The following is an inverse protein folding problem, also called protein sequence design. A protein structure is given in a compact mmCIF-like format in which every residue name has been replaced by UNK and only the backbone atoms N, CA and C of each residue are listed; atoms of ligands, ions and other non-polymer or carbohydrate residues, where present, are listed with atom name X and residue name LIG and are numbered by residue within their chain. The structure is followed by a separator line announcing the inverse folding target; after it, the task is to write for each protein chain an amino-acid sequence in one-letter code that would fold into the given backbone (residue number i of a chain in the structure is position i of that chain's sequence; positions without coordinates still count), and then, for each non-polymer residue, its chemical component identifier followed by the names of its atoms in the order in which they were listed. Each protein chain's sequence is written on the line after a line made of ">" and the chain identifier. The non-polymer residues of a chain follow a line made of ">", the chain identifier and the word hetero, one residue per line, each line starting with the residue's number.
data_IF_409889081941
#
_entry.id   IF_409889081941
#
_cell.length_a   1.000
_cell.length_b   1.000
_cell.length_c   1.000
_cell.angle_alpha   90.00
_cell.angle_beta   90.00
_cell.angle_gamma   90.00
#
_symmetry.space_group_name_H-M   'P 1'
#
loop_
_entity.id
_entity.type
_entity.pdbx_description
1 polymer ?
#
# COMPACT_ATOMS: atom_id res chain seq x y z
N UNK A 1 2.59 17.62 19.71
CA UNK A 1 1.48 17.89 18.52
C UNK A 1 0.26 17.00 19.15
N UNK A 2 -1.18 18.03 18.75
CA UNK A 2 -2.41 17.80 19.61
C UNK A 2 -2.68 16.32 18.89
N UNK A 3 -2.96 14.93 19.23
CA UNK A 3 -3.85 14.01 18.91
C UNK A 3 -4.52 14.06 17.61
N UNK A 4 -5.68 15.36 17.74
CA UNK A 4 -6.05 15.38 16.77
C UNK A 4 -5.60 15.65 15.21
N UNK A 5 -4.43 16.33 15.65
CA UNK A 5 -3.63 16.89 14.42
C UNK A 5 -3.11 15.16 13.74
N UNK A 6 -2.45 14.26 14.45
CA UNK A 6 -1.83 13.39 14.16
C UNK A 6 -2.78 12.42 13.77
N UNK A 7 -4.02 12.38 14.20
CA UNK A 7 -5.06 11.52 13.56
C UNK A 7 -5.08 12.31 11.91
N UNK A 8 -5.47 13.42 11.65
CA UNK A 8 -5.77 14.26 10.46
C UNK A 8 -4.73 13.87 9.57
N UNK A 9 -3.20 13.97 9.86
CA UNK A 9 -2.09 13.39 8.76
C UNK A 9 -2.25 11.90 8.73
N UNK A 10 -2.56 11.46 9.66
CA UNK A 10 -3.09 9.86 9.44
C UNK A 10 -3.77 9.41 8.40
N UNK A 11 -5.19 9.85 8.74
CA UNK A 11 -6.07 9.76 8.00
C UNK A 11 -6.04 10.64 6.15
N UNK A 12 -4.93 11.33 6.41
CA UNK A 12 -4.73 11.63 5.17
C UNK A 12 -3.94 10.34 4.51
N UNK A 13 -2.89 10.47 4.92
CA UNK A 13 -1.77 9.58 4.40
C UNK A 13 -2.68 8.18 3.91
N UNK A 14 -4.00 7.66 4.03
CA UNK A 14 -4.76 6.50 4.10
C UNK A 14 -4.88 6.91 2.52
N UNK A 15 -6.09 7.93 2.65
CA UNK A 15 -6.35 8.57 1.51
C UNK A 15 -5.72 8.90 0.19
N UNK A 16 -4.06 9.11 0.53
CA UNK A 16 -3.07 8.92 -0.27
C UNK A 16 -2.60 7.75 -1.24
N UNK A 17 -3.10 6.81 0.09
CA UNK A 17 -2.61 4.94 -0.35
C UNK A 17 -3.83 4.80 -0.88
N UNK A 18 -5.31 5.00 -0.95
CA UNK A 18 -6.17 4.50 -1.45
C UNK A 18 -6.20 5.24 -2.97
N UNK A 19 -5.99 6.61 -3.24
CA UNK A 19 -5.98 7.25 -4.62
C UNK A 19 -4.83 6.18 -5.16
N UNK A 20 -3.50 6.53 -5.23
CA UNK A 20 -2.59 6.00 -5.72
C UNK A 20 -2.77 4.59 -6.22
N UNK A 21 -3.90 3.42 -5.52
CA UNK A 21 -4.57 2.10 -5.65
C UNK A 21 -5.13 2.74 -7.26
N UNK A 22 -6.28 3.20 -7.04
CA UNK A 22 -7.32 3.91 -7.44
C UNK A 22 -6.78 4.21 -8.90
N UNK A 23 -5.69 4.83 -8.60
CA UNK A 23 -5.26 4.78 -9.98
C UNK A 23 -4.37 4.08 -10.94
N UNK A 24 -3.78 2.73 -10.33
CA UNK A 24 -3.14 1.71 -10.92
C UNK A 24 -4.29 0.91 -11.63
N UNK A 25 -5.42 1.03 -10.75
CA UNK A 25 -6.46 0.03 -11.46
C UNK A 25 -6.94 0.77 -12.52
N UNK A 26 -6.98 2.34 -12.97
CA UNK A 26 -7.53 2.89 -14.29
C UNK A 26 -6.27 2.91 -14.76
N UNK A 27 -5.17 3.18 -14.25
CA UNK A 27 -3.94 2.79 -15.61
C UNK A 27 -4.14 1.30 -16.46
N UNK A 28 -4.24 -0.07 -15.59
CA UNK A 28 -4.26 -1.11 -15.93
C UNK A 28 -5.21 -1.10 -17.28
N UNK A 29 -6.71 -0.64 -16.71
CA UNK A 29 -7.74 -0.56 -17.34
C UNK A 29 -7.59 -0.17 -18.79
N UNK A 30 -7.14 1.13 -18.79
CA UNK A 30 -6.36 2.42 -19.84
C UNK A 30 -5.87 1.32 -20.78
N UNK A 31 -4.65 0.71 -20.18
CA UNK A 31 -3.35 0.23 -20.59
C UNK A 31 -3.97 -1.04 -21.86
N UNK A 32 -4.92 -1.96 -21.33
CA UNK A 32 -5.71 -3.18 -21.96
C UNK A 32 -6.29 -2.44 -22.95
N UNK A 33 -7.19 -1.30 -22.47
CA UNK A 33 -8.62 -1.34 -23.29
C UNK A 33 -7.84 -0.19 -24.65
N UNK A 34 -6.08 0.09 -24.64
CA UNK A 34 -5.88 0.56 -25.73
C UNK A 34 -4.44 -0.35 -26.06
N UNK A 35 -5.33 -1.83 -26.21
CA UNK A 35 -4.42 -2.80 -26.74
C UNK A 35 -3.38 -3.54 -25.97
N UNK A 36 -2.86 -3.20 -24.96
CA UNK A 36 -2.03 -4.12 -23.78
C UNK A 36 -2.32 -5.60 -23.58
N UNK A 37 -1.57 -6.77 -23.95
CA UNK A 37 -1.94 -7.85 -23.46
C UNK A 37 -1.95 -8.04 -21.92
N UNK A 38 -2.87 -8.90 -21.43
CA UNK A 38 -2.62 -9.82 -20.27
C UNK A 38 -1.07 -9.94 -20.43
N UNK A 39 -0.01 -10.78 -21.08
CA UNK A 39 0.78 -11.09 -20.93
C UNK A 39 1.90 -9.88 -20.81
N UNK A 40 1.81 -9.28 -21.38
CA UNK A 40 2.31 -7.74 -21.44
C UNK A 40 2.48 -6.88 -20.30
N UNK A 41 1.31 -7.06 -19.80
CA UNK A 41 0.90 -5.89 -18.60
C UNK A 41 1.87 -7.39 -16.78
N UNK A 42 1.51 -8.52 -17.11
CA UNK A 42 2.03 -9.45 -16.45
C UNK A 42 3.83 -9.38 -16.33
N UNK A 43 4.31 -9.29 -17.52
CA UNK A 43 5.56 -8.72 -17.70
C UNK A 43 6.60 -7.70 -17.31
N UNK A 44 5.46 -6.74 -17.78
CA UNK A 44 5.70 -5.40 -16.77
C UNK A 44 5.30 -5.45 -15.27
N UNK A 45 4.27 -6.22 -14.65
CA UNK A 45 4.14 -6.38 -12.99
C UNK A 45 5.08 -6.60 -12.47
N UNK A 46 6.13 -8.24 -13.14
CA UNK A 46 7.03 -8.80 -12.54
C UNK A 46 8.76 -8.03 -12.98
N UNK A 47 8.94 -7.12 -13.89
CA UNK A 47 9.93 -6.31 -13.85
C UNK A 47 9.74 -5.33 -12.47
N UNK A 48 8.80 -4.76 -12.19
CA UNK A 48 8.36 -4.20 -10.94
C UNK A 48 8.45 -4.40 -9.53
N UNK A 49 8.44 -5.80 -9.93
CA UNK A 49 8.97 -6.60 -8.38
C UNK A 49 10.25 -6.72 -7.84
N UNK A 50 10.77 -7.48 -9.42
CA UNK A 50 12.21 -7.63 -9.20
C UNK A 50 13.05 -6.51 -9.01
N UNK A 51 13.26 -6.11 -7.56
CA UNK A 51 14.60 -5.47 -7.28
C UNK A 51 14.31 -4.49 -5.81
N UNK A 52 14.94 -3.60 -5.02
CA UNK A 52 14.88 -3.40 -3.65
C UNK A 52 13.96 -3.05 -3.13
N UNK A 53 12.71 -2.45 -3.98
CA UNK A 53 11.37 -2.70 -3.48
C UNK A 53 10.29 -3.83 -3.25
N UNK A 54 10.98 -5.23 -3.07
CA UNK A 54 10.09 -6.37 -3.54
C UNK A 54 8.78 -6.46 -2.69
N UNK A 55 8.89 -6.26 -1.23
CA UNK A 55 7.87 -6.14 -0.20
C UNK A 55 6.61 -4.60 -0.21
N UNK A 56 7.47 -3.94 -0.83
CA UNK A 56 6.71 -2.58 -1.23
C UNK A 56 5.75 -2.81 -2.31
N UNK A 57 6.19 -3.09 -3.26
CA UNK A 57 5.67 -3.57 -4.92
C UNK A 57 4.29 -5.00 -4.49
N UNK A 58 4.97 -6.13 -4.12
CA UNK A 58 3.81 -6.77 -3.54
C UNK A 58 2.53 -6.63 -4.25
N UNK A 59 2.10 -5.96 -2.79
CA UNK A 59 0.52 -5.46 -3.12
C UNK A 59 -0.04 -4.46 -4.37
N UNK A 60 0.63 -3.77 -4.51
CA UNK A 60 0.38 -3.39 -6.10
C UNK A 60 0.68 -4.12 -7.29
N UNK A 61 1.39 -5.15 -7.35
CA UNK A 61 1.46 -6.32 -8.17
C UNK A 61 -0.05 -7.04 -7.88
N UNK A 62 -0.32 -7.67 -6.67
CA UNK A 62 -1.85 -7.82 -6.35
C UNK A 62 -3.30 -7.64 -6.84
N UNK A 63 -2.72 -6.22 -6.84
CA UNK A 63 -3.63 -5.35 -7.38
C UNK A 63 -4.07 -4.99 -8.87
N UNK A 64 -3.01 -5.43 -9.79
CA UNK A 64 -2.54 -5.04 -11.13
C UNK A 64 -2.94 -6.46 -11.42
N UNK A 65 -2.11 -7.31 -11.23
CA UNK A 65 -2.82 -8.48 -11.73
C UNK A 65 -4.44 -8.96 -11.14
N UNK A 66 -5.02 -8.85 -10.34
CA UNK A 66 -6.36 -8.58 -9.99
C UNK A 66 -7.27 -7.65 -10.83
N UNK A 67 -6.83 -6.60 -11.58
CA UNK A 67 -7.22 -5.77 -12.60
C UNK A 67 -7.49 -6.53 -14.04
N UNK A 68 -6.43 -6.87 -13.98
CA UNK A 68 -6.07 -7.66 -15.51
C UNK A 68 -7.03 -8.88 -15.55
N UNK A 69 -7.46 -9.72 -14.30
CA UNK A 69 -8.21 -10.60 -14.76
C UNK A 69 -9.54 -10.46 -14.84
N UNK A 70 -9.71 -9.28 -13.69
CA UNK A 70 -11.06 -8.97 -14.03
C UNK A 70 -11.52 -8.13 -15.27
N UNK A 71 -10.79 -7.73 -16.06
CA UNK A 71 -10.57 -7.10 -17.11
C UNK A 71 -10.99 -8.18 -18.29
N UNK A 72 -9.92 -8.86 -18.41
CA UNK A 72 -10.53 -10.13 -19.41
C UNK A 72 -11.78 -10.90 -19.08
N UNK A 73 -11.90 -10.94 -17.65
CA UNK A 73 -13.41 -11.28 -17.30
C UNK A 73 -14.95 -10.65 -18.17
N UNK A 74 -14.29 -9.52 -18.01
CA UNK A 74 -15.53 -8.77 -18.53
C UNK A 74 -15.76 -8.41 -20.04
N UNK A 75 -14.64 -8.45 -20.64
CA UNK A 75 -14.17 -8.14 -22.14
C UNK A 75 -13.78 -9.90 -23.01
N UNK A 76 -13.80 -10.84 -22.57
CA UNK A 76 -13.80 -12.41 -22.63
C UNK A 76 -13.81 -11.77 -24.10
N UNK A 77 -14.04 -11.54 -25.60
CA UNK A 77 -14.32 -11.33 -26.82
C UNK A 77 -14.17 -10.47 -27.28
N UNK A 78 -13.23 -9.17 -27.06
CA UNK A 78 -12.83 -7.98 -27.56
C UNK A 78 -11.05 -8.13 -27.97
N UNK A 79 -10.88 -8.16 -29.12
CA UNK A 79 -9.99 -8.41 -30.40
C UNK A 79 -8.64 -7.22 -29.71
N UNK A 80 -7.91 -7.89 -29.68
CA UNK A 80 -6.58 -7.33 -29.49
C UNK A 80 -6.10 -6.92 -30.69
N UNK A 81 -5.95 -5.20 -30.73
CA UNK A 81 -5.90 -4.13 -31.43
C UNK A 81 -4.33 -4.45 -31.72
N UNK A 82 -3.67 -4.63 -32.72
CA UNK A 82 -2.44 -4.60 -33.64
C UNK A 82 -1.98 -3.17 -33.21
N UNK A 83 -0.96 -3.04 -31.84
CA UNK A 83 -0.62 -1.68 -31.66
C UNK A 83 0.80 -1.50 -32.17
N UNK A 84 1.28 -0.25 -32.70
CA UNK A 84 2.67 -0.06 -32.85
C UNK A 84 3.56 -0.21 -31.50
N UNK A 85 4.50 -0.53 -32.11
CA UNK A 85 6.04 -0.73 -30.68
C UNK A 85 6.04 0.77 -30.02
N UNK A 86 6.09 2.05 -31.33
CA UNK A 86 6.31 3.22 -30.03
C UNK A 86 5.23 3.40 -29.21
N UNK A 87 3.67 2.91 -29.34
CA UNK A 87 2.52 3.55 -28.51
C UNK A 87 2.64 2.69 -27.61
N UNK A 88 3.15 0.78 -27.86
CA UNK A 88 3.33 0.24 -26.58
C UNK A 88 3.76 0.94 -25.29
N UNK A 89 5.31 1.24 -25.89
CA UNK A 89 6.25 1.96 -25.07
C UNK A 89 5.69 3.12 -24.05
N UNK A 90 5.05 4.06 -24.58
CA UNK A 90 4.19 4.96 -23.88
C UNK A 90 3.43 4.58 -23.49
N UNK A 91 2.15 3.55 -23.51
CA UNK A 91 1.38 3.06 -22.74
C UNK A 91 2.11 2.25 -21.11
N UNK A 92 3.10 1.34 -21.80
CA UNK A 92 3.89 0.95 -20.72
C UNK A 92 4.77 1.83 -19.62
N UNK A 93 5.34 3.17 -20.29
CA UNK A 93 5.68 4.25 -19.37
C UNK A 93 4.83 4.71 -18.19
N UNK A 94 3.59 5.09 -19.18
CA UNK A 94 2.25 5.78 -18.17
C UNK A 94 2.12 4.53 -16.81
N UNK A 95 2.14 3.26 -17.45
CA UNK A 95 1.53 2.29 -16.48
C UNK A 95 2.62 2.22 -15.71
N UNK A 96 3.93 1.82 -15.68
CA UNK A 96 5.00 2.18 -15.12
C UNK A 96 5.24 3.10 -14.08
N UNK A 97 4.86 4.26 -14.59
CA UNK A 97 4.62 5.43 -13.71
C UNK A 97 3.04 5.41 -12.66
N UNK A 98 2.18 5.03 -12.99
CA UNK A 98 1.08 4.29 -12.29
C UNK A 98 1.21 3.35 -10.65
N UNK A 99 2.52 2.64 -11.25
CA UNK A 99 2.84 1.60 -10.48
C UNK A 99 3.97 2.31 -9.49
N UNK A 100 4.66 3.21 -9.83
CA UNK A 100 5.60 3.66 -8.62
C UNK A 100 4.96 4.44 -8.04
N UNK A 101 3.73 5.37 -8.41
CA UNK A 101 2.87 6.20 -7.20
C UNK A 101 2.10 4.98 -6.81
N UNK A 102 1.87 4.10 -6.74
CA UNK A 102 0.87 3.32 -5.87
C UNK A 102 2.25 2.39 -4.77
N UNK A 103 3.31 2.13 -5.04
CA UNK A 103 4.64 1.98 -4.21
C UNK A 103 4.71 3.05 -3.31
N UNK A 104 5.14 4.15 -3.71
CA UNK A 104 5.38 5.67 -2.91
C UNK A 104 4.22 6.05 -2.06
N UNK A 105 2.87 5.59 -2.07
CA UNK A 105 1.93 5.94 -1.84
C UNK A 105 1.56 4.75 -0.51
N UNK A 106 2.15 3.68 -0.46
CA UNK A 106 2.00 2.40 0.45
C UNK A 106 3.43 2.64 1.77
N UNK A 107 4.58 2.98 0.75
CA UNK A 107 5.75 3.47 1.89
C UNK A 107 5.55 4.31 2.51
N UNK A 108 5.02 5.49 2.16
CA UNK A 108 4.62 6.72 2.63
C UNK A 108 3.52 6.63 3.88
N UNK A 109 2.29 5.56 3.72
CA UNK A 109 1.19 5.30 4.66
C UNK A 109 2.13 4.27 5.93
N UNK A 110 2.94 3.68 5.38
CA UNK A 110 3.50 2.67 6.57
C UNK A 110 4.32 3.55 7.19
N UNK A 111 5.06 4.78 7.03
CA UNK A 111 6.20 5.66 7.76
C UNK A 111 4.61 6.45 8.51
N UNK A 112 3.66 7.29 7.91
CA UNK A 112 3.02 7.77 9.15
C UNK A 112 2.38 6.79 9.40
N UNK A 113 1.87 5.74 9.79
CA UNK A 113 1.75 4.77 10.89
C UNK A 113 2.69 5.32 11.91
N UNK A 114 3.93 4.86 11.41
CA UNK A 114 5.27 4.47 12.59
C UNK A 114 5.05 5.41 13.19
N UNK A 115 4.67 7.10 12.50
CA UNK A 115 5.15 8.82 12.90
C UNK A 115 4.26 8.78 13.98
N UNK A 116 2.50 8.37 13.92
CA UNK A 116 1.66 8.06 14.43
C UNK A 116 1.94 7.53 15.83
N UNK A 117 2.68 6.20 15.71
CA UNK A 117 2.95 5.12 17.18
C UNK A 117 3.79 6.24 17.56
N UNK A 118 4.85 6.69 17.34
CA UNK A 118 5.98 7.15 17.62
C UNK A 118 5.60 8.79 18.18
N UNK A 119 4.43 9.37 18.22
CA UNK A 119 3.68 10.27 18.44
C UNK A 119 2.89 10.42 19.66
N UNK A 120 2.59 9.25 20.16
CA UNK A 120 1.53 8.28 21.26
C UNK A 120 0.14 8.13 21.19
N UNK A 121 -0.19 7.77 19.42
CA UNK A 121 -1.28 7.48 18.91
C UNK A 121 -1.24 5.69 19.65
N UNK A 122 -2.19 5.05 20.03
CA UNK A 122 -2.31 3.79 20.20
C UNK A 122 -2.57 2.93 19.26
N UNK A 123 -2.40 1.64 19.31
CA UNK A 123 -2.70 0.55 17.80
C UNK A 123 -4.07 0.89 18.00
N UNK A 124 -4.91 0.18 18.68
CA UNK A 124 -6.36 0.45 18.64
C UNK A 124 -6.85 2.01 18.04
N UNK A 125 -6.47 2.97 18.18
CA UNK A 125 -6.40 4.11 17.66
C UNK A 125 -6.52 4.21 15.78
N UNK A 126 -5.13 3.35 15.54
CA UNK A 126 -4.30 3.65 14.63
C UNK A 126 -5.49 2.52 13.35
N UNK A 127 -5.86 1.39 14.28
CA UNK A 127 -7.07 0.32 13.84
C UNK A 127 -8.58 0.77 13.55
N UNK A 128 -9.09 1.53 14.70
CA UNK A 128 -10.34 2.49 14.36
C UNK A 128 -9.93 3.58 13.43
N UNK A 129 -9.18 4.31 13.18
CA UNK A 129 -9.14 5.16 11.67
C UNK A 129 -8.67 4.54 10.65
N UNK A 130 -8.41 3.17 10.69
CA UNK A 130 -8.42 2.23 9.82
C UNK A 130 -9.37 1.88 9.19
N UNK A 131 -10.33 1.21 10.34
CA UNK A 131 -11.80 0.85 10.02
C UNK A 131 -12.64 1.64 9.88
N UNK A 132 -12.82 3.02 10.39
CA UNK A 132 -13.11 4.30 9.70
C UNK A 132 -13.15 4.17 8.70
N UNK A 133 -12.34 3.90 7.87
CA UNK A 133 -11.94 4.79 6.42
C UNK A 133 -12.20 3.34 5.54
N UNK A 134 -12.23 2.70 6.00
CA UNK A 134 -12.85 1.23 5.30
C UNK A 134 -14.46 1.29 5.10
N UNK A 135 -14.92 1.84 5.89
CA UNK A 135 -16.09 1.98 6.15
C UNK A 135 -16.71 2.85 5.09
N UNK A 136 -16.29 4.28 5.52
CA UNK A 136 -16.43 5.53 4.81
C UNK A 136 -15.99 5.88 3.11
N UNK A 137 -14.91 5.07 2.35
CA UNK A 137 -14.37 4.83 1.42
C UNK A 137 -14.86 3.26 0.81
N UNK A 138 -15.41 3.51 -0.66
CA UNK A 138 -15.63 2.14 -0.89
C UNK A 138 -14.88 0.44 -0.61
N UNK A 139 -15.41 0.04 -0.42
CA UNK A 139 -14.59 -1.28 0.42
C UNK A 139 -13.94 -2.24 -0.28
N UNK A 140 -13.47 -1.91 -1.56
CA UNK A 140 -12.47 -2.37 -2.58
C UNK A 140 -11.30 -2.23 -2.48
N UNK A 141 -11.35 -0.98 -2.26
CA UNK A 141 -10.06 0.18 -2.10
C UNK A 141 -9.62 0.70 -1.06
N UNK A 142 -9.65 0.71 0.11
CA UNK A 142 -9.63 0.49 1.26
C UNK A 142 -8.69 -0.44 1.76
N UNK A 143 -9.48 -1.89 1.75
CA UNK A 143 -8.78 -2.62 2.80
C UNK A 143 -7.46 -3.45 2.13
N UNK A 144 -6.41 -2.79 1.27
CA UNK A 144 -5.31 -3.16 1.27
C UNK A 144 -4.60 -2.13 1.75
N UNK A 145 -4.96 -0.68 2.40
CA UNK A 145 -4.33 0.25 3.48
C UNK A 145 -4.44 -0.79 4.67
N UNK A 146 -5.73 -0.97 5.15
CA UNK A 146 -5.49 -1.85 6.43
C UNK A 146 -4.96 -2.69 6.59
N UNK A 147 -4.71 -3.38 5.39
CA UNK A 147 -3.45 -4.37 5.49
C UNK A 147 -2.35 -3.84 5.85
N UNK A 148 -1.90 -3.00 4.63
CA UNK A 148 -0.32 -1.79 5.68
C UNK A 148 -0.83 -1.78 6.87
N UNK A 149 -1.78 -1.24 7.37
CA UNK A 149 -1.62 -0.48 8.65
C UNK A 149 -1.30 -1.95 10.27
N UNK A 150 -1.94 -3.01 9.76
CA UNK A 150 -2.04 -4.03 10.61
C UNK A 150 -0.61 -4.23 10.48
N UNK A 151 -0.10 -4.93 8.82
CA UNK A 151 1.62 -5.36 9.08
C UNK A 151 2.46 -4.40 9.97
N UNK A 152 2.61 -3.03 9.70
CA UNK A 152 3.06 -2.11 10.25
C UNK A 152 2.95 -2.42 11.63
N UNK A 153 1.51 -2.38 12.09
CA UNK A 153 1.48 -2.98 13.66
C UNK A 153 2.33 -3.92 14.36
N UNK A 154 2.11 -4.55 13.04
CA UNK A 154 2.93 -6.34 13.97
C UNK A 154 4.44 -6.08 14.16
N UNK A 155 5.05 -5.66 12.70
CA UNK A 155 6.61 -5.07 12.66
C UNK A 155 7.05 -4.47 14.31
N UNK A 156 6.20 -2.97 14.11
CA UNK A 156 5.99 -2.20 15.25
C UNK A 156 6.37 -3.11 16.77
N UNK A 157 5.41 -3.56 16.75
CA UNK A 157 5.30 -4.81 17.95
C UNK A 157 6.86 -5.76 18.24
N UNK A 158 6.85 -6.21 16.89
CA UNK A 158 8.07 -6.92 17.47
C UNK A 158 9.23 -6.50 17.83
N UNK A 159 9.66 -4.97 17.02
CA UNK A 159 10.52 -4.01 17.06
C UNK A 159 10.36 -3.43 18.26
N UNK A 160 9.39 -3.38 19.31
CA UNK A 160 9.67 -2.82 20.35
C UNK A 160 9.82 -3.88 21.07
N UNK A 161 9.14 -5.11 21.21
CA UNK A 161 9.76 -6.09 21.76
C UNK A 161 11.39 -6.29 22.08
N UNK A 162 11.49 -6.18 21.16
CA UNK A 162 13.17 -6.93 20.79
C UNK A 162 14.11 -5.46 21.35
N UNK A 163 13.44 -4.78 21.42
CA UNK A 163 14.77 -3.56 22.64
C UNK A 163 15.13 -4.28 24.24
N UNK A 164 16.78 -3.92 24.16
CA UNK A 164 16.79 -4.71 24.91
C UNK A 164 16.31 -4.06 26.29
N UNK A 165 15.96 -5.07 27.60
CA UNK A 165 15.40 -4.64 28.63
C UNK A 165 16.01 -3.79 29.63
N UNK A 166 16.22 -2.74 29.75
CA UNK A 166 16.92 -1.82 30.28
C UNK A 166 16.70 -2.33 32.20
N UNK A 167 17.83 -3.42 32.47
CA UNK A 167 17.98 -4.53 33.09
C UNK A 167 18.23 -3.71 34.37
N UNK A 168 18.90 -2.51 34.17
CA UNK A 168 18.79 -1.02 35.50
C UNK A 168 17.24 -0.36 36.16
N UNK A 169 16.60 -0.51 35.39
CA UNK A 169 15.46 0.23 35.98
C UNK A 169 14.29 -1.27 36.21
N UNK A 170 14.56 -2.17 35.85
CA UNK A 170 14.34 -3.28 37.03
C UNK A 170 14.57 -3.69 38.37
N UNK A 171 15.96 -3.03 38.42
CA UNK A 171 16.42 -3.37 39.85
C UNK A 171 16.40 -2.21 40.74
N UNK A 172 15.83 -0.86 40.25
CA UNK A 172 15.32 0.19 41.04
C UNK A 172 14.41 -0.45 41.74
N UNK A 173 13.34 -0.73 40.91
CA UNK A 173 11.67 -1.41 41.88
C UNK A 173 12.17 -2.30 42.95
N UNK A 174 13.35 -3.22 42.58
CA UNK A 174 13.83 -4.67 43.65
C UNK A 174 14.45 -3.66 44.90
N UNK A 175 15.05 -2.62 44.76
CA UNK A 175 15.18 -1.61 46.11
C UNK A 175 14.77 -1.05 46.58
N UNK A 176 13.27 -0.31 46.20
CA UNK A 176 12.12 0.16 47.03
C UNK A 176 11.85 -0.73 47.57
N UNK A 177 11.50 -2.24 47.56
CA UNK A 177 10.60 -2.81 47.92
C UNK A 177 11.56 -3.75 49.36
N UNK A 178 12.73 -3.34 50.04
CA UNK A 178 13.06 -3.75 50.72
C UNK A 178 13.99 -2.49 51.72
#
# INVERSE_FOLDING_TARGET
>A
MKNSEIKNRLKECFKKCALGRIQLRKCIVNAMSAGLTKDNVLTLVDKMVTGNMHDESSLCAIIAIGQVLRYKEKHENNISFLITDNKREEIETKLKGCFKKCILAKRQLGKCIINALDAGLSKEEILAISDDIVGGLAKREVSLCAIIAVNQLLLYEESSRAKPIDIVKERQIEREDT
#
